data_IF_571025521113
#
_entry.id   IF_571025521113
#
_cell.length_a   1.000
_cell.length_b   1.000
_cell.length_c   1.000
_cell.angle_alpha   90.00
_cell.angle_beta   90.00
_cell.angle_gamma   90.00
#
_symmetry.space_group_name_H-M   'P 1'
#
loop_
_entity.id
_entity.type
_entity.pdbx_description
1 polymer ?
#
# COMPACT_ATOMS: atom_id res chain seq x y z
N UNK A 1 -14.83 -4.95 -6.78
CA UNK A 1 -14.05 -4.16 -5.96
C UNK A 1 -14.63 -4.78 -4.48
N UNK A 2 -13.59 -5.05 -4.20
CA UNK A 2 -13.71 -5.46 -2.43
C UNK A 2 -12.78 -4.42 -1.74
N UNK A 3 -13.77 -4.39 -0.72
CA UNK A 3 -13.49 -3.05 -0.24
C UNK A 3 -12.13 -2.73 0.61
N UNK A 4 -12.44 -1.24 1.42
CA UNK A 4 -11.12 -1.04 1.88
C UNK A 4 -10.34 -2.10 2.57
N UNK A 5 -10.56 -3.13 3.18
CA UNK A 5 -9.78 -4.09 3.80
C UNK A 5 -8.31 -4.96 3.40
N UNK A 6 -8.94 -4.96 1.97
CA UNK A 6 -7.72 -5.56 0.94
C UNK A 6 -6.74 -4.46 0.47
N UNK A 7 -6.97 -3.28 0.67
CA UNK A 7 -5.91 -2.11 0.41
C UNK A 7 -5.03 -2.29 1.49
N UNK A 8 -5.05 -1.84 2.95
CA UNK A 8 -5.06 -1.89 3.56
C UNK A 8 -3.53 -2.83 4.11
N UNK A 9 -3.63 -4.14 3.55
CA UNK A 9 -2.49 -5.12 3.47
C UNK A 9 -1.45 -5.07 2.03
N UNK A 10 -1.83 -4.40 1.31
CA UNK A 10 -1.36 -4.39 0.10
C UNK A 10 0.34 -3.67 -0.06
N UNK A 11 0.10 -2.37 0.87
CA UNK A 11 1.39 -1.84 0.69
C UNK A 11 2.51 -2.63 1.29
N UNK A 12 2.30 -3.71 2.10
CA UNK A 12 3.14 -4.57 3.20
C UNK A 12 3.91 -5.05 2.57
N UNK A 13 2.87 -6.35 1.63
CA UNK A 13 3.35 -7.41 1.09
C UNK A 13 4.07 -7.10 -0.31
N UNK A 14 3.87 -5.93 -0.47
CA UNK A 14 4.88 -5.95 -1.60
C UNK A 14 6.28 -5.68 -1.50
N UNK A 15 6.85 -5.48 -0.47
CA UNK A 15 8.20 -5.80 0.20
C UNK A 15 8.23 -6.77 0.94
N UNK A 16 7.54 -7.14 1.53
CA UNK A 16 7.19 -7.65 3.24
C UNK A 16 6.63 -9.10 3.19
N UNK A 17 6.66 -9.93 2.35
CA UNK A 17 5.33 -11.41 2.56
C UNK A 17 5.22 -12.00 3.63
N UNK A 18 3.96 -12.15 3.52
CA UNK A 18 3.30 -12.69 4.72
C UNK A 18 3.25 -13.78 4.73
N UNK A 19 3.50 -14.93 6.06
CA UNK A 19 3.30 -16.51 5.64
C UNK A 19 2.13 -16.83 5.45
N UNK A 20 1.19 -16.08 5.75
CA UNK A 20 -0.24 -16.53 4.85
C UNK A 20 -0.64 -15.90 3.72
N UNK A 21 -1.79 -16.52 3.06
CA UNK A 21 -2.02 -16.19 2.01
C UNK A 21 -0.96 -15.82 0.69
N UNK A 22 -0.23 -16.91 0.40
CA UNK A 22 0.83 -17.03 -0.50
C UNK A 22 0.27 -16.43 -1.74
N UNK A 23 -0.71 -17.46 -2.27
CA UNK A 23 -1.21 -16.64 -3.59
C UNK A 23 -1.34 -15.27 -3.62
N UNK A 24 -2.15 -14.84 -3.06
CA UNK A 24 -2.55 -13.02 -2.75
C UNK A 24 -0.99 -12.34 -3.15
N UNK A 25 -0.08 -12.85 -1.90
CA UNK A 25 1.19 -11.95 -1.97
C UNK A 25 1.99 -11.94 -3.08
N UNK A 26 1.83 -12.98 -3.89
CA UNK A 26 2.77 -13.52 -4.86
C UNK A 26 1.61 -12.43 -6.45
N UNK A 27 0.34 -12.55 -6.46
CA UNK A 27 -0.39 -11.62 -7.04
C UNK A 27 0.04 -10.25 -6.89
N UNK A 28 0.19 -9.50 -5.63
CA UNK A 28 0.56 -8.04 -5.53
C UNK A 28 1.80 -7.84 -5.76
N UNK A 29 3.02 -8.76 -5.31
CA UNK A 29 3.88 -8.29 -5.83
C UNK A 29 4.24 -8.28 -7.81
N UNK A 30 3.52 -9.34 -8.28
CA UNK A 30 3.62 -9.19 -9.61
C UNK A 30 3.01 -7.76 -9.98
N UNK A 31 2.01 -7.48 -9.33
CA UNK A 31 1.16 -6.11 -9.76
C UNK A 31 2.16 -4.93 -9.65
N UNK A 32 2.95 -4.98 -8.56
CA UNK A 32 4.18 -3.87 -8.34
C UNK A 32 5.21 -4.06 -9.28
N UNK A 33 5.52 -5.32 -9.96
CA UNK A 33 6.68 -5.06 -10.70
C UNK A 33 6.11 -4.96 -12.29
N UNK A 34 4.57 -4.95 -12.28
CA UNK A 34 4.44 -4.33 -13.21
C UNK A 34 4.45 -2.64 -14.31
N UNK A 35 4.06 -2.22 -12.86
CA UNK A 35 4.62 -0.70 -12.95
C UNK A 35 6.00 -0.51 -13.28
N UNK A 36 6.89 -1.09 -13.41
CA UNK A 36 8.52 -0.87 -13.85
C UNK A 36 8.26 -1.13 -15.79
N UNK A 37 7.79 -2.52 -15.91
CA UNK A 37 7.81 -3.06 -17.38
C UNK A 37 6.43 -1.76 -17.66
N UNK A 38 5.45 -1.64 -16.95
CA UNK A 38 4.97 -0.23 -18.05
C UNK A 38 4.97 0.66 -18.18
N UNK A 39 6.17 1.70 -17.42
CA UNK A 39 6.90 2.40 -17.32
C UNK A 39 7.70 2.75 -18.53
N UNK A 40 8.30 1.26 -18.62
CA UNK A 40 9.95 1.64 -19.79
C UNK A 40 8.63 1.04 -21.11
N UNK A 41 7.62 0.38 -20.95
CA UNK A 41 6.88 -0.01 -22.64
C UNK A 41 6.52 0.94 -23.37
N UNK A 42 5.39 2.21 -21.79
CA UNK A 42 4.61 3.29 -22.68
C UNK A 42 5.87 4.65 -22.19
N UNK A 43 7.14 4.61 -22.28
CA UNK A 43 8.14 5.82 -22.04
C UNK A 43 7.81 6.58 -23.62
N UNK A 44 7.69 7.81 -23.36
CA UNK A 44 7.49 9.19 -24.07
C UNK A 44 5.75 8.86 -24.50
N UNK A 45 5.18 8.12 -24.14
CA UNK A 45 3.60 8.35 -24.37
C UNK A 45 2.71 7.94 -23.62
N UNK A 46 3.20 7.46 -22.28
CA UNK A 46 2.67 8.00 -20.89
C UNK A 46 3.41 7.34 -19.53
N UNK A 47 3.06 7.95 -18.27
CA UNK A 47 4.08 7.63 -17.27
C UNK A 47 3.20 7.02 -16.71
N UNK A 48 3.87 5.68 -15.87
CA UNK A 48 3.22 4.84 -15.24
C UNK A 48 3.65 4.53 -13.60
N UNK A 49 2.74 5.07 -12.95
CA UNK A 49 3.26 5.20 -11.44
C UNK A 49 2.22 4.27 -10.37
N UNK A 50 2.25 4.47 -8.89
CA UNK A 50 1.44 3.39 -8.28
C UNK A 50 1.28 4.55 -6.90
N UNK A 51 0.59 4.11 -6.30
CA UNK A 51 -0.05 4.21 -5.07
C UNK A 51 0.51 2.84 -4.28
N UNK A 52 0.62 2.86 -3.26
CA UNK A 52 0.22 1.68 -2.26
C UNK A 52 -0.15 1.79 -0.67
N UNK A 53 -1.30 1.79 -0.57
CA UNK A 53 -1.54 2.67 0.30
C UNK A 53 -1.94 1.48 1.51
N UNK A 54 -1.48 1.83 3.14
CA UNK A 54 -1.59 0.75 4.31
C UNK A 54 -2.79 0.81 4.41
N UNK A 55 -2.89 0.32 5.58
CA UNK A 55 -4.53 0.36 6.60
C UNK A 55 -4.30 2.31 6.88
N UNK A 56 -5.68 2.01 5.97
CA UNK A 56 -6.11 3.45 5.92
C UNK A 56 -7.91 3.39 6.57
N UNK A 57 -7.77 4.57 7.71
CA UNK A 57 -8.96 4.11 8.27
C UNK A 57 -10.44 4.36 7.72
N UNK A 58 -11.40 3.80 7.79
CA UNK A 58 -12.10 2.68 9.10
C UNK A 58 -12.55 1.84 8.11
N UNK A 59 -13.05 0.85 8.69
CA UNK A 59 -13.52 -0.23 8.31
C UNK A 59 -14.78 -0.45 9.70
N UNK A 60 -15.56 -0.75 9.83
CA UNK A 60 -16.78 -1.32 10.63
C UNK A 60 -16.14 -2.56 11.12
N UNK A 61 -14.80 -3.10 10.79
CA UNK A 61 -14.07 -4.53 10.79
C UNK A 61 -13.31 -4.28 11.90
N UNK A 62 -12.97 -2.84 12.65
CA UNK A 62 -12.04 -3.15 13.43
C UNK A 62 -12.31 -1.79 14.77
N UNK A 63 -12.54 -2.63 15.92
CA UNK A 63 -12.53 -1.96 16.83
C UNK A 63 -11.78 -0.60 17.45
N UNK A 64 -11.83 0.62 18.07
CA UNK A 64 -11.32 1.86 17.83
C UNK A 64 -9.70 1.00 19.08
N UNK A 65 -10.54 0.18 20.04
CA UNK A 65 -8.74 -0.31 20.61
C UNK A 65 -8.00 -1.10 19.40
N UNK A 66 -8.68 -1.63 18.32
CA UNK A 66 -7.47 -2.24 17.60
C UNK A 66 -6.83 -1.54 16.40
N UNK A 67 -7.60 -0.25 16.15
CA UNK A 67 -7.30 0.49 15.29
C UNK A 67 -5.76 1.79 16.37
N UNK A 68 -6.05 2.28 17.41
CA UNK A 68 -4.74 2.54 18.27
C UNK A 68 -3.56 1.83 18.38
N UNK A 69 -3.99 0.27 18.52
CA UNK A 69 -3.32 -0.50 18.75
C UNK A 69 -2.23 -0.85 17.28
N UNK A 70 -2.63 -0.91 16.47
CA UNK A 70 -1.94 -1.23 15.04
C UNK A 70 -1.31 0.21 14.26
N UNK A 71 -1.89 1.13 15.21
CA UNK A 71 -1.35 2.40 14.69
C UNK A 71 0.31 2.89 15.96
N UNK A 72 -0.08 1.97 17.02
CA UNK A 72 0.94 1.64 17.51
C UNK A 72 2.20 0.95 16.73
N UNK A 73 1.86 0.15 15.87
CA UNK A 73 2.81 -1.06 15.55
C UNK A 73 3.44 -0.26 14.06
N UNK A 74 2.88 0.46 13.48
CA UNK A 74 3.56 1.35 12.41
C UNK A 74 4.85 2.44 12.93
N UNK A 75 5.92 2.49 12.08
CA UNK A 75 7.24 3.44 12.24
C UNK A 75 6.71 4.66 12.86
N UNK A 76 5.40 5.39 12.17
CA UNK A 76 5.12 6.50 12.53
C UNK A 76 4.56 6.70 13.14
N UNK A 77 3.51 5.77 14.63
CA UNK A 77 2.97 5.53 15.42
C UNK A 77 1.31 6.34 14.85
N UNK A 78 1.05 6.08 13.73
CA UNK A 78 -0.01 6.34 13.30
C UNK A 78 -0.52 5.92 11.75
N UNK A 79 -2.20 5.71 11.99
CA UNK A 79 -2.32 5.29 10.97
C UNK A 79 -2.27 5.97 9.41
N UNK A 80 -2.14 5.72 8.12
CA UNK A 80 -2.39 6.79 7.11
C UNK A 80 -4.08 7.16 7.19
N UNK A 81 -3.86 8.38 6.24
CA UNK A 81 -5.25 9.33 6.22
C UNK A 81 -5.52 8.99 4.83
N UNK A 82 -6.72 8.49 4.60
CA UNK A 82 -7.59 8.90 3.22
C UNK A 82 -7.01 10.06 2.42
N UNK A 83 -6.81 10.81 2.98
CA UNK A 83 -6.35 12.66 2.71
C UNK A 83 -5.07 12.30 1.88
N UNK A 84 -3.96 11.48 2.61
CA UNK A 84 -2.49 11.26 2.35
C UNK A 84 -2.53 10.49 0.99
N UNK A 85 -3.63 9.49 0.68
CA UNK A 85 -3.23 8.55 0.02
C UNK A 85 -3.92 9.51 -1.46
N UNK A 86 -4.61 10.12 -1.21
CA UNK A 86 -5.07 11.29 -2.58
C UNK A 86 -3.82 12.26 -2.67
N UNK A 87 -3.23 12.73 -1.99
CA UNK A 87 -2.42 13.53 -1.76
C UNK A 87 -1.06 12.66 -3.05
N UNK A 88 -0.97 11.92 -2.83
CA UNK A 88 -0.03 11.05 -3.66
C UNK A 88 -0.41 10.97 -4.63
N UNK A 89 -1.64 10.64 -5.09
CA UNK A 89 -2.27 10.54 -6.54
C UNK A 89 -2.37 11.49 -7.21
N UNK A 90 -2.55 12.31 -7.02
CA UNK A 90 -2.41 14.02 -7.32
C UNK A 90 -1.28 14.30 -7.41
N UNK A 91 -0.05 14.06 -6.32
CA UNK A 91 1.36 14.23 -7.04
C UNK A 91 1.76 13.54 -7.95
N UNK A 92 1.58 12.36 -8.34
CA UNK A 92 2.04 11.69 -9.61
C UNK A 92 1.16 12.21 -10.77
N UNK A 93 -0.11 12.34 -10.63
CA UNK A 93 -0.84 13.06 -11.59
C UNK A 93 -0.16 14.13 -12.31
N UNK A 94 0.26 14.73 -11.20
CA UNK A 94 1.23 16.05 -12.35
C UNK A 94 2.38 16.06 -12.43
N UNK A 95 3.37 14.84 -11.92
CA UNK A 95 4.95 15.02 -11.91
C UNK A 95 5.00 14.28 -12.68
N UNK A 96 5.31 15.70 -14.05
CA UNK A 96 5.54 15.01 -15.28
C UNK A 96 7.27 14.48 -15.49
N UNK A 97 7.64 14.91 -14.28
CA UNK A 97 9.16 13.91 -14.74
C UNK A 97 9.46 12.70 -13.82
N UNK A 98 8.34 12.18 -13.35
CA UNK A 98 8.51 10.56 -12.70
C UNK A 98 7.96 9.71 -13.41
N UNK A 99 7.86 8.47 -13.62
CA UNK A 99 7.69 7.27 -14.05
C UNK A 99 8.24 6.39 -13.18
N UNK A 100 7.61 4.86 -13.48
CA UNK A 100 7.48 3.51 -12.61
C UNK A 100 8.08 3.95 -11.27
N UNK A 101 7.92 4.66 -10.60
CA UNK A 101 7.90 4.73 -9.29
C UNK A 101 6.59 4.00 -8.39
N UNK A 102 6.86 3.87 -7.46
CA UNK A 102 5.65 3.59 -6.44
C UNK A 102 5.78 4.36 -5.25
N UNK A 103 4.44 4.74 -4.38
CA UNK A 103 4.93 5.61 -3.44
C UNK A 103 4.00 4.95 -2.35
N UNK A 104 4.63 4.55 -1.02
CA UNK A 104 3.92 4.31 0.01
C UNK A 104 3.60 5.50 0.86
N UNK A 105 2.32 5.27 0.89
CA UNK A 105 1.25 5.90 2.06
C UNK A 105 0.75 4.82 3.26
N UNK A 106 1.66 4.35 4.05
CA UNK A 106 1.41 2.92 4.57
C UNK A 106 1.74 3.62 6.45
N UNK A 107 2.12 4.79 6.89
CA UNK A 107 2.91 4.53 7.77
C UNK A 107 4.28 4.59 8.30
N UNK A 108 4.81 3.72 7.04
CA UNK A 108 6.03 3.02 6.92
C UNK A 108 5.85 1.57 7.27
N UNK A 109 4.72 0.89 7.45
CA UNK A 109 4.29 -0.37 7.80
C UNK A 109 5.66 -1.54 6.82
N UNK A 110 5.69 -1.09 5.39
CA UNK A 110 6.61 -1.63 4.12
C UNK A 110 7.96 -1.97 4.90
N UNK A 111 8.12 -1.47 6.37
CA UNK A 111 9.87 -1.28 6.76
C UNK A 111 9.88 -2.65 7.45
N UNK A 112 8.63 -3.05 7.98
CA UNK A 112 8.38 -4.01 9.12
C UNK A 112 7.62 -5.08 8.10
N UNK A 113 8.46 -5.99 8.90
CA UNK A 113 7.79 -7.82 8.68
C UNK A 113 6.77 -8.08 9.71
N UNK A 114 5.26 -8.46 9.10
CA UNK A 114 4.65 -9.20 10.24
C UNK A 114 4.13 -10.38 10.17
N UNK A 115 4.17 -11.11 11.10
CA UNK A 115 4.33 -12.60 11.16
C UNK A 115 2.52 -12.91 9.93
N UNK A 116 1.61 -12.37 10.42
CA UNK A 116 0.22 -12.57 10.05
C UNK A 116 -0.57 -11.27 9.30
N UNK A 117 -1.58 -11.34 8.78
CA UNK A 117 -2.37 -10.10 8.39
C UNK A 117 -2.74 -9.59 9.30
N UNK A 118 -2.96 -8.45 9.10
CA UNK A 118 -3.27 -7.17 10.16
C UNK A 118 -4.68 -7.80 10.83
N UNK A 119 -5.63 -8.17 10.08
CA UNK A 119 -6.76 -8.85 10.76
C UNK A 119 -6.60 -9.85 11.91
N UNK A 120 -5.68 -10.21 11.68
CA UNK A 120 -5.27 -11.86 12.53
C UNK A 120 -3.98 -11.12 13.93
N UNK A 121 -3.71 -9.67 13.81
CA UNK A 121 -2.88 -8.98 14.93
C UNK A 121 -3.18 -8.17 16.13
#
# INVERSE_FOLDING_TARGET
WQGNINRAHRAQRVVNPHRDQISYTLSKQALAASVRSMAVSFAGRARYNGVAPGLVISTDDYTEEQEVRLAGMMPLGALPSPSAVADAVVYLAKAQDVTGQIIFVDGGAHLKSFDRDFMHL
#
